data_IF_337372260637
#
_entry.id   IF_337372260637
#
_cell.length_a   1.000
_cell.length_b   1.000
_cell.length_c   1.000
_cell.angle_alpha   90.00
_cell.angle_beta   90.00
_cell.angle_gamma   90.00
#
_symmetry.space_group_name_H-M   'P 1'
#
loop_
_entity.id
_entity.type
_entity.pdbx_description
1 polymer ?
#
# COMPACT_ATOMS: atom_id res chain seq x y z
N UNK A 1 -16.94 6.73 -19.17
CA UNK A 1 -17.68 6.61 -17.73
C UNK A 1 -17.26 5.51 -17.46
N UNK A 2 -16.20 5.28 -16.52
CA UNK A 2 -15.86 3.51 -16.23
C UNK A 2 -16.00 3.48 -15.11
N UNK A 3 -16.32 3.08 -14.39
CA UNK A 3 -16.37 2.43 -13.12
C UNK A 3 -15.03 1.37 -12.36
N UNK A 4 -14.23 1.48 -13.28
CA UNK A 4 -12.79 0.58 -13.46
C UNK A 4 -11.78 1.05 -12.63
N UNK A 5 -11.69 2.72 -12.00
CA UNK A 5 -11.05 3.33 -10.93
C UNK A 5 -11.13 2.92 -9.52
N UNK A 6 -12.28 2.54 -8.65
CA UNK A 6 -12.40 2.86 -7.84
C UNK A 6 -12.93 1.17 -7.32
N UNK A 7 -12.59 -0.02 -7.32
CA UNK A 7 -13.15 -1.04 -7.40
C UNK A 7 -12.22 -2.37 -8.50
N UNK A 8 -10.80 -2.69 -7.64
CA UNK A 8 -9.88 -3.33 -8.49
C UNK A 8 -9.13 -4.61 -7.31
N UNK A 9 -9.32 -5.62 -7.60
CA UNK A 9 -9.50 -6.49 -6.43
C UNK A 9 -7.72 -6.19 -6.29
N UNK A 10 -7.06 -6.83 -5.43
CA UNK A 10 -5.51 -7.38 -4.57
C UNK A 10 -4.93 -7.81 -5.96
N UNK A 11 -5.50 -8.93 -6.45
CA UNK A 11 -4.72 -9.58 -7.84
C UNK A 11 -4.30 -8.41 -8.91
N UNK A 12 -5.80 -7.67 -9.45
CA UNK A 12 -5.65 -6.78 -10.35
C UNK A 12 -4.08 -5.32 -10.29
N UNK A 13 -4.40 -5.06 -8.89
CA UNK A 13 -3.44 -3.52 -8.12
C UNK A 13 -2.45 -4.17 -8.11
N UNK A 14 -2.08 -5.70 -7.66
CA UNK A 14 -0.44 -6.62 -7.53
C UNK A 14 0.08 -6.12 -9.27
N UNK A 15 -0.85 -7.24 -10.06
CA UNK A 15 -0.12 -7.15 -11.70
C UNK A 15 -0.17 -5.31 -11.63
N UNK A 16 -0.75 -4.45 -11.93
CA UNK A 16 -0.58 -3.30 -12.30
C UNK A 16 0.69 -2.49 -11.97
N UNK A 17 0.92 -3.12 -10.58
CA UNK A 17 2.19 -2.21 -9.68
C UNK A 17 3.28 -2.88 -10.48
N UNK A 18 3.35 -4.06 -10.66
CA UNK A 18 4.29 -4.77 -11.50
C UNK A 18 4.40 -4.59 -12.62
N UNK A 19 3.55 -4.60 -13.39
CA UNK A 19 3.68 -3.81 -14.90
C UNK A 19 4.22 -2.31 -15.41
N UNK A 20 3.96 -1.67 -14.04
CA UNK A 20 3.94 -0.44 -14.07
C UNK A 20 5.52 0.24 -13.74
N UNK A 21 6.09 -1.07 -13.16
CA UNK A 21 7.36 -1.15 -12.22
C UNK A 21 7.35 -0.04 -11.06
N UNK A 22 5.61 -0.08 -10.38
CA UNK A 22 6.45 0.61 -9.24
C UNK A 22 7.26 0.09 -8.21
N UNK A 23 7.34 1.73 -7.00
CA UNK A 23 8.40 1.22 -5.54
C UNK A 23 7.14 0.67 -5.15
N UNK A 24 5.61 1.76 -4.72
CA UNK A 24 4.88 2.12 -3.93
C UNK A 24 3.81 2.06 -4.36
N UNK A 25 2.71 1.25 -3.97
CA UNK A 25 1.17 1.54 -3.78
C UNK A 25 0.39 2.13 -2.76
N UNK A 26 -0.31 2.88 -2.95
CA UNK A 26 -0.74 3.20 -1.81
C UNK A 26 -2.54 2.57 -1.87
N UNK A 27 -2.63 1.75 -0.62
CA UNK A 27 -4.04 1.00 -0.29
C UNK A 27 -4.86 2.81 0.35
N UNK A 28 -5.29 3.32 -0.36
CA UNK A 28 -6.45 4.48 0.70
C UNK A 28 -7.91 3.58 0.08
N UNK A 29 -8.15 3.00 1.36
CA UNK A 29 -9.66 2.74 1.96
C UNK A 29 -10.18 3.42 3.04
N UNK A 30 -12.11 3.44 2.85
CA UNK A 30 -12.70 4.21 3.25
C UNK A 30 -13.40 3.00 4.70
N UNK A 31 -13.48 1.52 4.30
CA UNK A 31 -13.73 0.70 5.43
C UNK A 31 -12.91 -0.35 4.69
N UNK A 32 -12.82 -1.50 5.51
CA UNK A 32 -12.14 -2.84 5.23
C UNK A 32 -11.05 -3.24 4.89
N UNK A 33 -9.86 -2.38 5.14
CA UNK A 33 -8.20 -2.53 4.91
C UNK A 33 -8.18 -3.58 5.59
N UNK A 34 -8.23 -4.29 6.57
CA UNK A 34 -8.16 -5.61 6.93
C UNK A 34 -7.83 -7.28 6.43
N UNK A 35 -8.67 -6.71 4.92
CA UNK A 35 -8.71 -8.33 4.35
C UNK A 35 -7.82 -7.80 3.02
N UNK A 36 -8.38 -6.81 2.26
CA UNK A 36 -7.39 -6.69 0.75
C UNK A 36 -5.89 -6.41 1.16
N UNK A 37 -5.28 -5.79 2.24
CA UNK A 37 -3.74 -5.53 2.60
C UNK A 37 -2.88 -6.95 2.55
N UNK A 38 -3.51 -7.77 3.17
CA UNK A 38 -2.97 -9.09 3.55
C UNK A 38 -2.56 -10.25 2.16
N UNK A 39 -3.86 -9.91 1.16
CA UNK A 39 -4.35 -10.07 0.05
C UNK A 39 -3.78 -9.68 -0.89
N UNK A 40 -3.30 -8.70 -0.59
CA UNK A 40 -2.41 -7.71 -1.93
C UNK A 40 -0.58 -7.85 -1.68
N UNK A 41 0.02 -8.22 -0.17
CA UNK A 41 1.40 -8.65 -0.44
C UNK A 41 1.33 -10.22 -0.69
N UNK A 42 0.05 -10.84 0.00
CA UNK A 42 0.27 -12.44 -0.98
C UNK A 42 0.10 -12.25 -2.48
N UNK A 43 -0.22 -11.38 -2.95
CA UNK A 43 -0.46 -11.53 -4.72
C UNK A 43 1.14 -11.06 -5.18
N UNK A 44 1.68 -9.80 -4.76
CA UNK A 44 2.98 -9.51 -4.77
C UNK A 44 3.70 -10.39 -4.55
N UNK A 45 3.96 -11.54 -3.52
CA UNK A 45 4.82 -12.35 -3.24
C UNK A 45 4.43 -13.37 -4.13
N UNK A 46 3.39 -13.50 -4.98
CA UNK A 46 3.59 -14.43 -6.14
C UNK A 46 3.69 -14.08 -7.25
N UNK A 47 4.17 -12.60 -7.13
CA UNK A 47 4.62 -12.34 -8.50
C UNK A 47 6.29 -12.13 -8.63
N UNK A 48 6.86 -12.11 -7.10
CA UNK A 48 8.00 -12.12 -7.01
C UNK A 48 8.54 -10.65 -6.46
N UNK A 49 7.46 -9.81 -6.42
CA UNK A 49 7.55 -8.33 -5.98
C UNK A 49 6.95 -7.89 -4.36
N UNK A 50 7.71 -8.38 -3.73
CA UNK A 50 7.31 -8.31 -2.33
C UNK A 50 8.13 -7.08 -1.94
N UNK A 51 9.27 -6.40 -2.92
CA UNK A 51 10.12 -5.19 -2.63
C UNK A 51 9.24 -3.82 -2.83
N UNK A 52 7.81 -4.14 -3.10
CA UNK A 52 6.90 -3.25 -3.61
C UNK A 52 6.26 -2.63 -2.31
N UNK A 53 6.51 -1.49 -1.52
CA UNK A 53 5.49 -0.62 -0.59
C UNK A 53 4.56 -0.79 -0.72
N UNK A 54 3.83 -1.20 0.13
CA UNK A 54 2.62 -0.96 0.55
C UNK A 54 1.87 0.31 1.53
N UNK A 55 1.46 1.38 1.23
CA UNK A 55 0.77 2.31 2.37
C UNK A 55 -0.43 2.11 2.44
N UNK A 56 -0.61 2.94 3.86
CA UNK A 56 -2.28 3.06 3.95
C UNK A 56 -2.71 4.37 4.49
N UNK A 57 -3.66 4.93 4.21
CA UNK A 57 -4.01 6.02 4.59
C UNK A 57 -5.29 5.96 5.36
N UNK A 58 -6.71 6.95 5.21
CA UNK A 58 -7.30 6.99 6.35
C UNK A 58 -7.75 5.51 6.89
N UNK A 59 -7.12 5.34 8.12
CA UNK A 59 -7.48 3.93 8.98
C UNK A 59 -7.55 4.41 10.50
N UNK A 60 -8.29 3.21 10.90
CA UNK A 60 -8.42 3.66 12.53
C UNK A 60 -6.89 3.30 12.87
N UNK A 61 -6.09 4.00 14.21
CA UNK A 61 -5.04 3.82 14.86
C UNK A 61 -5.60 2.33 15.28
N UNK A 62 -6.06 1.70 16.05
CA UNK A 62 -6.55 0.45 16.54
C UNK A 62 -6.31 -0.36 15.63
N UNK A 63 -6.04 -0.54 14.20
CA UNK A 63 -5.70 -1.08 13.09
C UNK A 63 -4.54 -1.24 12.95
N UNK A 64 -3.39 -0.19 13.53
CA UNK A 64 -2.18 -0.19 12.86
C UNK A 64 -0.98 -1.21 13.02
N UNK A 65 -1.33 -1.99 14.15
CA UNK A 65 -0.44 -3.12 14.37
C UNK A 65 -0.89 -4.05 13.76
N UNK A 66 -2.02 -4.42 13.50
CA UNK A 66 -2.49 -5.62 12.25
C UNK A 66 -2.00 -5.51 11.09
N UNK A 67 -1.86 -4.00 10.43
CA UNK A 67 -1.65 -3.75 9.01
C UNK A 67 0.22 -4.09 8.58
N UNK A 68 0.69 -2.97 10.06
CA UNK A 68 2.14 -3.24 10.00
C UNK A 68 2.85 -4.94 10.12
N UNK A 69 1.97 -5.83 10.60
CA UNK A 69 1.98 -7.55 11.29
C UNK A 69 2.00 -7.93 9.42
N UNK A 70 1.42 -7.52 8.97
CA UNK A 70 0.79 -8.29 7.33
C UNK A 70 1.17 -7.39 6.05
N UNK A 71 2.05 -6.78 6.52
CA UNK A 71 3.04 -5.96 5.09
C UNK A 71 3.11 -4.62 5.06
N UNK A 72 1.97 -3.87 5.76
CA UNK A 72 2.29 -2.32 5.55
C UNK A 72 3.38 -2.13 5.57
N UNK A 73 4.03 -0.87 4.64
CA UNK A 73 5.54 -0.12 4.94
C UNK A 73 5.43 1.07 5.64
N UNK A 74 4.59 1.72 5.56
CA UNK A 74 4.05 2.91 6.58
C UNK A 74 2.52 2.71 6.21
N UNK A 75 1.50 4.24 7.17
CA UNK A 75 0.41 4.55 7.49
C UNK A 75 0.31 5.93 7.85
N UNK A 76 -0.26 6.32 7.04
CA UNK A 76 -0.33 8.07 6.80
C UNK A 76 -1.85 8.31 7.59
N UNK A 77 -2.55 8.56 8.48
CA UNK A 77 -3.76 8.97 8.78
C UNK A 77 -4.37 10.14 8.24
N UNK A 78 -5.55 10.26 8.88
CA UNK A 78 -6.23 11.96 8.53
C UNK A 78 -5.27 12.76 8.96
N UNK A 79 -5.31 14.13 8.13
CA UNK A 79 -4.47 15.31 8.77
C UNK A 79 -2.72 15.07 8.58
N UNK A 80 -2.51 13.79 7.80
CA UNK A 80 -1.28 13.83 7.65
C UNK A 80 -0.70 15.07 6.56
N UNK A 81 0.39 16.12 7.00
CA UNK A 81 0.72 16.91 5.74
C UNK A 81 1.67 16.33 4.10
N UNK A 82 1.00 16.30 3.20
CA UNK A 82 1.20 15.70 2.34
C UNK A 82 3.37 16.02 2.00
N UNK A 83 3.51 17.26 2.40
CA UNK A 83 5.07 17.39 1.99
C UNK A 83 6.09 15.87 3.36
N UNK A 84 5.21 16.01 4.38
CA UNK A 84 5.60 14.98 5.39
C UNK A 84 5.75 13.26 5.02
N UNK A 85 4.31 12.97 4.39
CA UNK A 85 4.17 11.72 3.51
C UNK A 85 5.47 11.81 2.44
N UNK A 86 5.14 12.31 1.72
CA UNK A 86 6.45 12.16 0.53
C UNK A 86 7.87 11.94 1.29
N UNK A 87 8.40 12.71 1.85
CA UNK A 87 9.75 12.58 2.72
C UNK A 87 9.70 11.07 3.27
N UNK A 88 8.63 10.72 3.99
CA UNK A 88 8.62 9.57 4.53
C UNK A 88 8.67 8.25 3.68
N UNK A 89 7.86 8.22 2.69
CA UNK A 89 8.28 7.50 1.60
C UNK A 89 9.45 7.48 0.98
N UNK A 90 9.97 8.33 0.83
CA UNK A 90 11.37 8.35 -0.22
C UNK A 90 12.50 7.83 0.74
N UNK A 91 12.28 8.56 2.14
CA UNK A 91 13.29 7.94 2.99
C UNK A 91 13.20 6.22 3.20
N UNK A 92 11.97 5.80 3.14
CA UNK A 92 11.74 4.42 3.46
C UNK A 92 12.34 3.43 1.91
N UNK A 93 11.71 4.12 0.90
CA UNK A 93 13.08 3.26 -0.68
C UNK A 93 14.49 3.53 -0.56
N UNK A 94 14.74 4.49 0.21
CA UNK A 94 16.30 4.53 0.25
C UNK A 94 17.24 3.32 0.97
N UNK A 95 16.52 3.75 1.67
CA UNK A 95 16.62 2.64 3.10
C UNK A 95 16.55 0.79 2.61
N UNK A 96 15.92 0.87 1.68
CA UNK A 96 15.33 -0.34 0.84
C UNK A 96 16.50 -0.87 -0.34
N UNK A 97 16.60 -0.23 -0.91
CA UNK A 97 17.62 0.31 -2.37
C UNK A 97 18.99 0.25 -2.24
N UNK A 98 19.29 0.95 -0.71
CA UNK A 98 20.62 1.69 -0.38
C UNK A 98 21.56 0.40 0.47
#
# INVERSE_FOLDING_TARGET
MGMGAMFRTPGEVARQAVENDAHVIDMSTDSGHKNPLPELVKELKGLDREGIMVVGGVIPAQDYDFLYENGASAIFGPGTVIPVVAQKVIAELDRRHG
#
